data_IF_161914359218
#
_entry.id   IF_161914359218
#
_cell.length_a   1.000
_cell.length_b   1.000
_cell.length_c   1.000
_cell.angle_alpha   90.00
_cell.angle_beta   90.00
_cell.angle_gamma   90.00
#
_symmetry.space_group_name_H-M   'P 1'
#
loop_
_entity.id
_entity.type
_entity.pdbx_description
1 polymer ?
#
# COMPACT_ATOMS: atom_id res chain seq x y z
N UNK A 1 46.50 11.81 -17.62
CA UNK A 1 46.27 12.42 -16.07
C UNK A 1 46.49 13.61 -15.57
N UNK A 2 45.75 14.27 -14.43
CA UNK A 2 46.36 15.63 -13.91
C UNK A 2 46.97 15.27 -12.49
N UNK A 3 48.11 16.15 -12.45
CA UNK A 3 48.28 16.09 -10.54
C UNK A 3 48.05 17.61 -10.41
N UNK A 4 47.35 17.80 -8.82
CA UNK A 4 46.88 19.32 -8.68
C UNK A 4 45.86 19.33 -9.18
N UNK A 5 45.29 20.80 -9.51
CA UNK A 5 44.26 21.38 -10.12
C UNK A 5 43.65 21.44 -11.38
N UNK A 6 42.92 20.78 -11.91
CA UNK A 6 42.05 20.72 -13.40
C UNK A 6 40.83 21.59 -13.04
N UNK A 7 40.50 22.60 -13.93
CA UNK A 7 40.02 23.33 -14.52
C UNK A 7 39.64 23.20 -15.62
N UNK A 8 38.31 23.10 -16.25
CA UNK A 8 38.09 22.97 -16.99
C UNK A 8 36.61 23.85 -17.85
N UNK A 9 37.06 24.21 -18.91
CA UNK A 9 35.93 25.32 -19.64
C UNK A 9 34.25 24.69 -19.40
N UNK A 10 33.40 25.61 -19.96
CA UNK A 10 31.74 25.32 -19.83
C UNK A 10 31.03 24.40 -20.47
N UNK A 11 32.41 23.25 -21.85
CA UNK A 11 31.58 22.28 -22.50
C UNK A 11 32.87 21.60 -21.86
N UNK A 12 32.92 19.73 -21.37
CA UNK A 12 34.33 19.02 -21.39
C UNK A 12 33.57 18.20 -22.10
N UNK A 13 33.53 17.24 -23.02
CA UNK A 13 34.06 16.08 -23.51
C UNK A 13 35.09 15.13 -23.09
N UNK A 14 34.47 14.15 -22.76
CA UNK A 14 35.21 12.91 -22.32
C UNK A 14 35.73 11.70 -23.04
N UNK A 15 36.62 11.89 -23.70
CA UNK A 15 36.64 10.58 -24.56
C UNK A 15 37.15 9.70 -24.38
N UNK A 16 38.69 9.39 -23.78
CA UNK A 16 39.17 8.62 -23.24
C UNK A 16 39.38 9.00 -21.16
N UNK A 17 40.33 7.94 -20.74
CA UNK A 17 40.46 7.69 -19.41
C UNK A 17 41.06 9.01 -18.94
N UNK A 18 40.36 10.23 -18.10
CA UNK A 18 40.90 11.30 -17.34
C UNK A 18 41.03 10.51 -16.09
N UNK A 19 42.62 10.64 -15.32
CA UNK A 19 42.69 10.39 -13.82
C UNK A 19 43.23 12.30 -13.59
N UNK A 20 42.60 12.67 -12.29
CA UNK A 20 42.61 13.22 -11.85
C UNK A 20 43.32 13.49 -10.21
N UNK A 21 44.56 13.71 -9.78
CA UNK A 21 45.06 13.12 -8.49
C UNK A 21 45.11 15.01 -7.76
N UNK A 22 43.83 15.21 -7.34
CA UNK A 22 43.46 16.90 -6.89
C UNK A 22 42.54 17.14 -7.35
N UNK A 23 41.74 18.14 -7.50
CA UNK A 23 40.59 19.17 -7.39
C UNK A 23 40.32 18.94 -9.45
N UNK A 24 39.14 18.60 -9.75
CA UNK A 24 38.32 18.62 -11.07
C UNK A 24 37.37 19.49 -11.12
N UNK A 25 36.95 20.92 -11.58
CA UNK A 25 36.27 21.48 -11.72
C UNK A 25 35.99 21.70 -13.56
N UNK A 26 34.46 21.44 -13.60
CA UNK A 26 34.13 21.62 -14.46
C UNK A 26 32.96 22.65 -14.37
N UNK A 27 32.67 23.78 -16.05
CA UNK A 27 31.32 24.81 -15.70
C UNK A 27 29.88 23.68 -16.10
N UNK A 28 29.70 24.55 -17.20
CA UNK A 28 27.70 23.67 -16.77
C UNK A 28 27.74 22.51 -17.47
N UNK A 29 28.60 21.84 -18.63
CA UNK A 29 28.26 20.84 -19.45
C UNK A 29 29.47 19.71 -19.29
N UNK A 30 28.94 18.39 -18.87
CA UNK A 30 30.29 17.60 -19.18
C UNK A 30 29.78 16.36 -19.70
N UNK A 31 30.28 16.00 -20.83
CA UNK A 31 29.73 14.45 -21.37
C UNK A 31 31.08 13.44 -21.05
N UNK A 32 30.87 12.40 -20.25
CA UNK A 32 31.82 11.46 -19.86
C UNK A 32 31.19 9.84 -21.14
N UNK A 33 32.60 9.58 -22.02
CA UNK A 33 32.24 8.53 -22.83
C UNK A 33 33.17 7.31 -22.09
N UNK A 34 34.25 7.74 -21.85
CA UNK A 34 34.88 7.00 -21.27
C UNK A 34 35.44 7.36 -19.55
N UNK A 35 36.63 6.27 -18.66
CA UNK A 35 35.90 6.55 -17.08
C UNK A 35 36.61 8.00 -16.71
N UNK A 36 36.13 8.33 -15.87
CA UNK A 36 37.15 9.75 -15.37
C UNK A 36 36.87 9.51 -13.75
N UNK A 37 38.20 9.15 -13.00
CA UNK A 37 39.17 9.17 -11.71
C UNK A 37 39.36 10.70 -10.79
N UNK A 38 38.48 10.86 -10.03
CA UNK A 38 39.35 12.05 -9.13
C UNK A 38 39.30 11.47 -7.52
N UNK A 39 40.92 11.45 -7.32
CA UNK A 39 40.72 11.17 -5.83
C UNK A 39 40.71 12.19 -4.93
N UNK A 40 40.05 13.43 -4.79
CA UNK A 40 39.76 14.12 -4.13
C UNK A 40 38.46 14.73 -4.02
N UNK A 41 38.24 16.19 -4.85
CA UNK A 41 37.32 16.71 -4.72
C UNK A 41 36.95 17.00 -6.48
N UNK A 42 35.34 16.73 -6.43
CA UNK A 42 34.88 17.25 -8.26
C UNK A 42 34.15 17.94 -8.10
N UNK A 43 33.83 19.30 -8.83
CA UNK A 43 32.44 19.84 -8.94
C UNK A 43 32.48 20.02 -10.54
N UNK A 44 31.18 19.68 -10.59
CA UNK A 44 30.47 19.97 -11.70
C UNK A 44 29.21 20.54 -12.15
N UNK A 45 29.09 21.62 -13.13
CA UNK A 45 28.29 22.52 -12.93
C UNK A 45 26.71 22.20 -13.57
N UNK A 46 26.21 22.47 -14.71
CA UNK A 46 24.56 22.37 -14.72
C UNK A 46 24.31 21.20 -15.48
N UNK A 47 25.18 20.36 -16.22
CA UNK A 47 24.63 19.04 -16.86
C UNK A 47 25.74 17.94 -16.60
N UNK A 48 25.55 16.84 -16.19
CA UNK A 48 26.75 15.70 -16.33
C UNK A 48 25.88 14.38 -17.12
N UNK A 49 26.13 14.17 -18.53
CA UNK A 49 25.87 13.50 -18.99
C UNK A 49 27.16 12.12 -19.35
N UNK A 50 26.76 10.63 -18.29
CA UNK A 50 27.76 9.65 -18.42
C UNK A 50 27.58 8.99 -19.05
N UNK A 51 28.13 8.24 -20.00
CA UNK A 51 28.23 6.86 -20.52
C UNK A 51 29.44 6.14 -20.43
N UNK A 52 30.78 6.35 -19.45
CA UNK A 52 30.92 5.80 -18.96
C UNK A 52 31.49 5.95 -17.36
N UNK A 53 32.29 4.71 -16.44
CA UNK A 53 32.85 4.69 -15.21
C UNK A 53 32.99 5.92 -14.73
N UNK A 54 32.18 6.66 -13.34
CA UNK A 54 32.34 8.10 -12.60
C UNK A 54 33.00 7.89 -11.26
N UNK A 55 34.48 7.94 -10.92
CA UNK A 55 34.53 7.15 -9.70
C UNK A 55 35.38 8.49 -9.23
N UNK A 56 34.74 9.20 -7.96
CA UNK A 56 35.33 9.93 -6.90
C UNK A 56 35.98 9.55 -5.77
N UNK A 57 36.89 9.47 -5.32
CA UNK A 57 37.32 8.69 -3.94
C UNK A 57 37.00 10.02 -3.11
N UNK A 58 37.04 11.27 -2.98
CA UNK A 58 36.47 12.52 -2.25
C UNK A 58 35.15 12.69 -2.37
N UNK A 59 35.12 14.16 -2.11
CA UNK A 59 33.50 14.81 -2.67
C UNK A 59 32.96 15.21 -4.09
N UNK A 60 32.14 14.43 -4.52
CA UNK A 60 31.52 15.12 -6.15
C UNK A 60 30.28 15.43 -5.92
N UNK A 61 30.40 17.25 -6.37
CA UNK A 61 29.44 18.44 -5.59
C UNK A 61 28.90 18.52 -7.46
N UNK A 62 27.68 18.07 -7.72
CA UNK A 62 26.49 18.61 -8.88
C UNK A 62 25.54 20.00 -8.61
N UNK A 63 25.58 20.78 -9.28
CA UNK A 63 25.15 22.20 -9.05
C UNK A 63 23.56 22.46 -9.13
N UNK A 64 23.15 21.72 -10.08
CA UNK A 64 21.91 21.53 -10.28
C UNK A 64 21.25 20.45 -10.29
N UNK A 65 21.56 19.15 -9.87
CA UNK A 65 21.48 17.61 -9.76
C UNK A 65 21.87 17.11 -11.37
N UNK A 66 21.07 15.55 -11.03
CA UNK A 66 21.94 14.43 -11.58
C UNK A 66 21.30 14.17 -12.61
N UNK A 67 21.27 14.29 -14.32
CA UNK A 67 20.22 13.24 -14.78
C UNK A 67 20.67 12.04 -15.34
N UNK A 68 20.25 11.09 -15.45
CA UNK A 68 21.39 9.29 -16.25
C UNK A 68 19.90 9.21 -16.74
N UNK A 69 20.61 8.96 -18.01
CA UNK A 69 19.59 8.65 -19.02
C UNK A 69 19.46 6.71 -19.17
N UNK A 70 20.46 5.96 -18.42
CA UNK A 70 20.57 4.66 -17.86
C UNK A 70 20.26 3.80 -16.68
N UNK A 71 19.70 5.00 -15.49
CA UNK A 71 18.84 4.45 -14.61
C UNK A 71 20.05 4.97 -13.60
N UNK A 72 20.14 6.11 -12.58
CA UNK A 72 20.56 6.45 -11.04
C UNK A 72 19.84 5.28 -10.32
N UNK A 73 20.40 4.38 -9.43
CA UNK A 73 20.32 3.58 -8.40
C UNK A 73 20.62 4.71 -7.39
N UNK A 74 19.48 5.53 -6.76
CA UNK A 74 19.65 6.38 -5.62
C UNK A 74 19.70 5.50 -4.31
N UNK A 75 19.57 4.41 -4.61
CA UNK A 75 19.76 3.16 -3.23
C UNK A 75 20.59 2.21 -3.54
N UNK A 76 22.23 2.13 -3.57
CA UNK A 76 23.14 2.00 -3.84
C UNK A 76 24.05 1.65 -2.33
N UNK A 77 23.07 1.18 -1.08
CA UNK A 77 24.31 0.75 0.10
C UNK A 77 25.62 0.33 -0.18
N UNK A 78 26.45 1.66 -0.19
CA UNK A 78 27.63 1.13 0.65
C UNK A 78 27.76 1.09 1.66
N UNK A 79 28.35 -0.12 2.21
CA UNK A 79 28.76 -0.03 3.88
C UNK A 79 29.71 0.96 3.61
N UNK A 80 29.45 1.54 5.40
CA UNK A 80 30.23 2.30 5.96
C UNK A 80 29.39 2.97 7.03
N UNK A 81 28.52 2.40 7.98
CA UNK A 81 27.93 2.88 9.38
C UNK A 81 27.13 3.83 9.46
N UNK A 82 26.34 4.41 8.14
CA UNK A 82 25.37 4.76 8.47
C UNK A 82 24.62 4.91 7.08
N UNK A 83 24.28 3.94 5.93
CA UNK A 83 23.99 3.64 5.02
C UNK A 83 22.62 3.23 4.79
N UNK A 84 21.60 4.03 4.86
CA UNK A 84 20.13 3.97 4.49
C UNK A 84 19.64 4.34 3.26
N UNK A 85 18.99 3.39 2.33
CA UNK A 85 18.39 3.19 1.30
C UNK A 85 17.35 4.27 0.80
N UNK A 86 16.64 4.12 1.67
CA UNK A 86 15.16 5.06 1.82
C UNK A 86 15.23 6.49 3.13
N UNK A 87 14.63 7.69 2.79
CA UNK A 87 14.54 8.56 4.01
C UNK A 87 12.67 8.70 4.12
N UNK A 88 12.81 8.39 5.10
CA UNK A 88 11.68 9.09 5.41
C UNK A 88 11.89 10.28 5.63
N UNK A 89 11.10 10.82 5.15
CA UNK A 89 10.62 12.29 5.63
C UNK A 89 10.43 13.29 6.86
N UNK A 90 10.78 13.51 8.25
CA UNK A 90 10.79 13.60 9.45
C UNK A 90 10.18 15.16 9.55
N UNK A 91 10.43 16.16 8.53
CA UNK A 91 10.76 17.44 8.38
C UNK A 91 8.65 17.98 7.76
N UNK A 92 7.80 17.35 7.13
CA UNK A 92 7.17 17.55 6.92
C UNK A 92 6.21 17.73 7.44
N UNK A 93 5.56 18.61 7.94
CA UNK A 93 4.19 18.87 8.01
C UNK A 93 3.07 17.95 7.16
N UNK A 94 2.37 17.53 6.65
CA UNK A 94 1.42 16.78 6.01
C UNK A 94 0.12 18.00 5.45
N UNK A 95 0.38 18.58 4.29
CA UNK A 95 0.25 19.41 4.00
C UNK A 95 -1.24 19.72 3.14
N UNK A 96 -1.82 18.84 3.05
CA UNK A 96 -3.11 18.04 2.47
C UNK A 96 -3.49 16.68 2.58
N UNK A 97 -4.74 15.89 2.84
CA UNK A 97 -4.90 15.04 2.72
C UNK A 97 -5.20 13.90 1.74
N UNK A 98 -4.64 14.09 1.12
CA UNK A 98 -3.87 13.52 -0.09
C UNK A 98 -2.52 13.24 -0.09
N UNK A 99 -1.59 13.17 0.63
CA UNK A 99 -0.51 13.00 1.41
C UNK A 99 0.29 11.82 1.32
N UNK A 100 1.17 11.10 0.69
CA UNK A 100 1.53 9.73 1.02
C UNK A 100 2.82 10.19 1.82
N UNK A 101 3.02 9.14 2.64
CA UNK A 101 4.74 8.81 3.38
C UNK A 101 5.84 8.11 2.72
N UNK A 102 4.68 7.03 1.76
CA UNK A 102 6.13 6.24 1.17
C UNK A 102 4.79 5.68 0.12
N UNK A 103 5.60 5.89 -1.19
CA UNK A 103 5.03 5.45 -2.99
C UNK A 103 5.67 4.66 -3.10
N UNK A 104 5.39 3.17 -3.33
CA UNK A 104 6.24 2.72 -4.31
C UNK A 104 4.97 2.05 -5.76
N UNK A 105 5.37 3.03 -6.91
CA UNK A 105 4.72 3.78 -8.08
C UNK A 105 5.22 2.53 -9.08
N UNK A 106 4.71 2.30 -10.21
CA UNK A 106 4.54 1.08 -11.20
C UNK A 106 3.92 2.16 -12.26
N UNK A 107 4.90 2.21 -13.69
CA UNK A 107 3.90 3.10 -14.56
C UNK A 107 3.11 3.95 -13.87
N UNK A 108 3.73 5.35 -13.26
CA UNK A 108 3.36 6.28 -12.80
C UNK A 108 1.82 5.93 -11.75
N UNK A 109 1.44 4.39 -11.31
CA UNK A 109 0.78 4.33 -10.55
C UNK A 109 1.02 3.90 -9.55
N UNK A 110 0.78 4.54 -8.19
CA UNK A 110 0.89 3.90 -6.49
C UNK A 110 0.46 2.22 -6.75
N UNK A 111 1.29 1.75 -6.09
CA UNK A 111 0.66 -0.08 -6.00
C UNK A 111 0.92 -0.23 -4.22
N UNK A 112 1.90 0.29 -3.56
CA UNK A 112 2.07 0.51 -1.70
C UNK A 112 2.52 1.48 -1.73
N UNK A 113 1.46 1.80 -0.94
CA UNK A 113 2.04 3.43 -0.16
C UNK A 113 1.51 3.40 1.46
N UNK A 114 2.12 4.49 1.65
CA UNK A 114 1.36 4.36 2.99
C UNK A 114 1.17 6.36 3.19
N UNK A 115 -0.19 6.33 3.54
CA UNK A 115 -0.64 7.66 3.09
C UNK A 115 -0.27 8.45 4.75
N UNK A 116 -1.03 9.69 4.63
CA UNK A 116 -0.50 10.78 6.22
C UNK A 116 -1.23 9.96 7.76
N UNK A 117 -1.73 9.26 7.29
CA UNK A 117 -2.26 8.67 8.36
C UNK A 117 -1.49 7.35 9.02
N UNK A 118 -0.42 7.10 8.83
CA UNK A 118 0.26 5.55 8.33
C UNK A 118 -0.28 4.34 7.80
N UNK A 119 -1.48 4.60 7.23
CA UNK A 119 -2.32 3.56 6.55
C UNK A 119 -1.48 3.18 5.73
N UNK A 120 -0.89 1.64 5.04
CA UNK A 120 -0.54 0.86 4.28
C UNK A 120 -1.64 0.35 3.83
N UNK A 121 -1.59 1.01 2.07
CA UNK A 121 -2.70 0.79 1.44
C UNK A 121 -2.08 0.37 0.03
N UNK A 122 -2.54 -0.61 -0.80
CA UNK A 122 -1.76 -1.43 -1.55
C UNK A 122 -3.05 -1.17 -3.51
N UNK A 123 -2.74 -0.96 -4.20
CA UNK A 123 -3.26 -1.67 -5.24
C UNK A 123 -3.75 -2.83 -5.58
N UNK A 124 -4.83 -3.68 -4.77
CA UNK A 124 -5.01 -5.27 -5.04
C UNK A 124 -4.65 -5.82 -4.30
N UNK A 125 -3.44 -5.57 -3.63
CA UNK A 125 -2.57 -6.75 -3.12
C UNK A 125 -2.21 -7.07 -1.34
N UNK A 126 -2.56 -5.56 -0.77
CA UNK A 126 -2.59 -5.86 0.67
C UNK A 126 -3.65 -6.30 1.04
N UNK A 127 -4.06 -7.43 1.09
CA UNK A 127 -5.79 -7.18 1.48
C UNK A 127 -5.95 -7.46 3.27
N UNK A 128 -5.95 -5.97 3.76
CA UNK A 128 -6.33 -5.48 5.07
C UNK A 128 -8.29 -5.08 4.76
N UNK A 129 -8.44 -5.38 3.41
CA UNK A 129 -9.94 -6.04 3.17
C UNK A 129 -10.18 -7.36 3.41
N UNK A 130 -10.14 -8.07 4.53
CA UNK A 130 -11.19 -9.02 4.89
C UNK A 130 -9.71 -10.63 5.47
N UNK A 131 -9.04 -9.77 6.53
CA UNK A 131 -8.68 -10.97 7.58
C UNK A 131 -8.75 -10.36 8.79
N UNK A 132 -10.19 -10.86 9.66
CA UNK A 132 -10.23 -10.03 11.03
C UNK A 132 -10.36 -8.45 11.61
N UNK A 133 -11.19 -7.83 11.34
CA UNK A 133 -11.29 -6.63 12.31
C UNK A 133 -11.74 -5.23 11.01
N UNK A 134 -13.00 -4.96 10.87
CA UNK A 134 -13.21 -3.81 10.29
C UNK A 134 -13.65 -2.86 11.87
N UNK A 135 -12.88 -1.55 11.35
CA UNK A 135 -13.21 -0.85 12.18
C UNK A 135 -14.56 0.02 13.21
N UNK A 136 -16.07 -0.76 12.65
CA UNK A 136 -16.81 -1.13 13.14
C UNK A 136 -17.49 -2.11 12.70
N UNK A 137 -19.10 -2.34 12.88
CA UNK A 137 -19.94 -3.65 12.91
C UNK A 137 -20.80 -2.76 11.62
N UNK A 138 -21.85 -2.78 10.78
CA UNK A 138 -22.54 -2.50 9.59
C UNK A 138 -24.03 -3.15 9.99
N UNK A 139 -24.69 -1.85 10.73
CA UNK A 139 -25.99 -2.29 10.54
C UNK A 139 -27.00 -2.61 9.49
N UNK A 140 -27.41 -3.59 9.44
CA UNK A 140 -27.97 -4.12 8.25
C UNK A 140 -29.82 -3.99 8.30
N UNK A 141 -30.91 -3.85 7.78
CA UNK A 141 -32.27 -4.38 8.39
C UNK A 141 -32.61 -6.01 6.79
N UNK A 142 -32.91 -6.26 7.12
CA UNK A 142 -33.56 -7.65 6.31
C UNK A 142 -35.19 -6.88 5.45
N UNK A 143 -34.35 -7.11 4.06
CA UNK A 143 -35.73 -6.51 3.44
C UNK A 143 -36.12 -8.03 2.31
N UNK A 144 -37.45 -8.60 2.50
CA UNK A 144 -37.70 -9.70 1.98
C UNK A 144 -36.86 -10.83 1.94
N UNK A 145 -36.43 -11.02 3.14
CA UNK A 145 -35.19 -12.07 3.17
C UNK A 145 -34.11 -12.03 3.11
N UNK A 146 -33.72 -10.70 2.39
CA UNK A 146 -31.84 -10.09 2.08
C UNK A 146 -31.75 -9.08 2.61
N UNK A 147 -30.49 -9.35 2.69
CA UNK A 147 -29.38 -8.15 3.05
C UNK A 147 -28.36 -8.11 2.37
N UNK A 148 -28.09 -6.99 2.24
CA UNK A 148 -26.17 -6.36 1.24
C UNK A 148 -25.57 -6.44 2.63
N UNK A 149 -24.19 -6.54 2.16
CA UNK A 149 -23.18 -5.91 3.46
C UNK A 149 -21.94 -5.55 2.50
N UNK A 150 -21.26 -4.61 3.09
CA UNK A 150 -20.17 -3.93 3.21
C UNK A 150 -18.91 -4.10 3.56
N UNK A 151 -19.12 -4.78 4.58
CA UNK A 151 -18.33 -5.20 5.90
C UNK A 151 -18.64 -6.79 6.49
N UNK A 152 -17.34 -7.71 6.84
CA UNK A 152 -16.79 -8.59 7.36
C UNK A 152 -17.63 -8.66 8.78
N UNK A 153 -17.86 -8.15 9.33
CA UNK A 153 -19.02 -8.03 10.59
C UNK A 153 -20.35 -7.58 10.41
N UNK A 154 -21.06 -7.82 11.02
CA UNK A 154 -22.79 -6.90 10.44
C UNK A 154 -23.35 -7.18 11.91
N UNK A 155 -24.38 -6.54 12.31
CA UNK A 155 -25.37 -6.42 13.06
C UNK A 155 -27.43 -6.41 12.46
N UNK A 156 -27.70 -7.49 12.35
CA UNK A 156 -28.68 -7.57 11.34
C UNK A 156 -30.02 -7.42 12.46
N UNK A 157 -30.76 -6.87 11.41
CA UNK A 157 -31.87 -6.70 12.19
C UNK A 157 -33.50 -6.70 11.69
N UNK A 158 -34.43 -7.14 12.19
CA UNK A 158 -35.63 -7.69 11.34
C UNK A 158 -36.40 -6.50 10.16
N UNK A 159 -37.01 -6.77 9.28
CA UNK A 159 -37.30 -6.04 8.07
C UNK A 159 -38.60 -5.43 9.23
N UNK A 160 -39.12 -3.66 8.89
CA UNK A 160 -39.73 -2.72 9.70
C UNK A 160 -39.97 -3.39 11.21
N UNK A 161 -38.74 -3.34 11.50
CA UNK A 161 -38.93 -4.13 13.31
C UNK A 161 -39.66 -4.97 13.57
N UNK A 162 -40.28 -5.80 13.26
CA UNK A 162 -41.15 -6.94 13.41
C UNK A 162 -40.25 -8.27 14.69
N UNK A 163 -41.38 -8.51 15.42
CA UNK A 163 -40.55 -9.46 16.07
C UNK A 163 -39.76 -10.60 15.59
N UNK A 164 -39.83 -10.97 14.99
CA UNK A 164 -39.50 -12.05 14.01
C UNK A 164 -39.24 -11.73 12.39
N UNK A 165 -38.11 -12.19 12.00
CA UNK A 165 -37.84 -12.36 10.49
C UNK A 165 -37.21 -13.35 10.33
N UNK A 166 -37.09 -13.75 8.51
CA UNK A 166 -36.28 -15.41 8.33
C UNK A 166 -35.18 -14.14 7.16
N UNK A 167 -34.22 -14.57 7.63
CA UNK A 167 -32.90 -14.24 6.48
C UNK A 167 -32.51 -15.46 5.64
N UNK A 168 -33.04 -15.14 4.81
CA UNK A 168 -32.53 -16.18 3.77
C UNK A 168 -31.42 -15.78 2.99
N UNK A 169 -30.96 -14.61 2.43
CA UNK A 169 -30.04 -13.97 1.38
C UNK A 169 -29.08 -12.85 1.47
N UNK A 170 -27.84 -13.11 1.99
CA UNK A 170 -26.55 -12.25 2.00
C UNK A 170 -26.01 -12.00 0.65
N UNK A 171 -26.43 -10.81 0.01
CA UNK A 171 -25.84 -9.72 -1.29
C UNK A 171 -24.42 -9.34 -0.75
N UNK A 172 -23.43 -9.34 -1.55
CA UNK A 172 -22.26 -8.74 -0.68
C UNK A 172 -22.10 -7.39 -2.22
N UNK A 173 -21.77 -6.35 -1.88
CA UNK A 173 -21.62 -5.13 -2.23
C UNK A 173 -20.12 -5.18 -2.89
N UNK A 174 -20.30 -4.44 -4.24
CA UNK A 174 -18.92 -5.34 -5.20
C UNK A 174 -17.53 -4.36 -4.58
N UNK A 175 -17.83 -3.51 -3.39
CA UNK A 175 -16.71 -2.67 -2.79
C UNK A 175 -16.08 -4.14 -1.81
N UNK A 176 -16.32 -4.65 -1.62
CA UNK A 176 -15.96 -6.53 -1.01
C UNK A 176 -15.71 -7.55 -2.02
N UNK A 177 -15.03 -7.24 -2.58
CA UNK A 177 -15.17 -8.73 -4.35
C UNK A 177 -15.34 -9.57 -4.06
N UNK A 178 -15.56 -10.34 -5.18
CA UNK A 178 -16.96 -11.52 -5.15
C UNK A 178 -16.45 -12.68 -4.88
N UNK A 179 -15.28 -12.70 -4.22
CA UNK A 179 -14.70 -13.87 -3.90
C UNK A 179 -14.64 -14.54 -2.49
N UNK A 180 -13.97 -15.41 -2.20
CA UNK A 180 -14.12 -16.15 -1.29
C UNK A 180 -13.54 -15.13 0.29
N UNK A 181 -14.31 -15.19 1.42
CA UNK A 181 -14.65 -14.27 2.29
C UNK A 181 -15.26 -14.70 3.89
N UNK A 182 -14.98 -14.11 4.81
CA UNK A 182 -15.58 -14.71 5.83
C UNK A 182 -16.49 -13.78 6.71
N UNK A 183 -17.37 -13.89 7.21
CA UNK A 183 -18.41 -12.71 7.77
C UNK A 183 -18.98 -13.29 9.00
N UNK A 184 -18.88 -12.12 9.89
CA UNK A 184 -19.59 -12.34 11.16
C UNK A 184 -20.92 -11.45 11.58
N UNK A 185 -21.78 -12.43 12.13
CA UNK A 185 -23.38 -12.18 11.97
C UNK A 185 -23.62 -12.15 13.21
N UNK A 186 -24.35 -10.72 14.07
CA UNK A 186 -25.03 -10.94 15.27
C UNK A 186 -26.39 -10.36 15.22
N UNK A 187 -27.28 -10.53 16.19
CA UNK A 187 -28.32 -9.68 16.15
C UNK A 187 -27.92 -8.58 16.38
N UNK A 188 -29.12 -7.28 16.35
CA UNK A 188 -28.97 -5.69 16.64
C UNK A 188 -29.64 -5.54 17.75
N UNK A 189 -30.78 -6.36 17.89
CA UNK A 189 -31.50 -6.05 19.00
C UNK A 189 -32.20 -7.41 19.61
N UNK A 190 -32.38 -7.72 21.16
CA UNK A 190 -32.37 -8.75 22.11
C UNK A 190 -34.31 -8.74 21.79
N UNK A 191 -34.74 -7.74 21.62
CA UNK A 191 -36.11 -8.08 21.53
C UNK A 191 -36.82 -8.53 20.44
N UNK A 192 -36.03 -8.42 19.42
CA UNK A 192 -36.42 -9.14 18.15
C UNK A 192 -35.78 -10.49 17.53
N UNK A 193 -36.34 -11.23 16.96
CA UNK A 193 -35.46 -12.70 16.35
C UNK A 193 -35.17 -12.15 14.92
N UNK A 194 -34.11 -12.46 14.37
CA UNK A 194 -33.79 -12.84 13.26
C UNK A 194 -33.63 -14.51 13.06
N UNK A 195 -34.17 -15.42 12.05
CA UNK A 195 -33.83 -16.25 11.42
C UNK A 195 -33.08 -16.74 10.53
N UNK A 196 -31.79 -17.22 10.64
CA UNK A 196 -30.94 -16.82 9.44
C UNK A 196 -31.10 -18.99 9.09
N UNK A 197 -31.97 -19.14 7.59
CA UNK A 197 -32.79 -20.10 7.08
C UNK A 197 -31.71 -20.76 6.38
N UNK A 198 -31.44 -22.45 6.81
CA UNK A 198 -30.86 -23.40 5.96
C UNK A 198 -31.41 -23.50 4.95
N UNK A 199 -30.81 -24.12 4.03
CA UNK A 199 -30.96 -24.19 2.67
C UNK A 199 -32.25 -23.57 2.17
N UNK A 200 -32.12 -22.30 2.15
CA UNK A 200 -32.91 -21.21 1.53
C UNK A 200 -32.05 -20.07 1.36
N UNK A 201 -32.14 -19.67 0.02
CA UNK A 201 -31.34 -17.86 -0.52
C UNK A 201 -29.97 -19.02 -0.96
N UNK A 202 -29.00 -18.33 -0.43
CA UNK A 202 -27.39 -18.61 -0.32
C UNK A 202 -26.95 -19.19 1.15
N UNK A 203 -27.79 -18.97 2.15
CA UNK A 203 -27.84 -20.15 3.16
C UNK A 203 -27.28 -21.75 3.52
N UNK A 204 -25.97 -21.83 3.63
CA UNK A 204 -26.15 -23.31 3.88
C UNK A 204 -25.62 -23.40 5.13
N UNK A 205 -26.30 -23.74 6.18
CA UNK A 205 -25.92 -24.01 7.57
C UNK A 205 -26.08 -25.49 8.26
N UNK A 206 -26.12 -25.72 9.71
CA UNK A 206 -26.45 -26.85 10.31
C UNK A 206 -27.92 -26.84 10.95
N UNK A 207 -29.24 -26.66 9.85
CA UNK A 207 -30.18 -25.88 10.16
C UNK A 207 -30.19 -24.46 10.71
N UNK A 208 -31.85 -24.40 10.83
CA UNK A 208 -32.30 -22.88 10.81
C UNK A 208 -31.76 -22.54 12.30
N UNK A 209 -31.05 -21.23 12.48
CA UNK A 209 -30.10 -20.66 13.51
C UNK A 209 -30.94 -19.10 14.23
N UNK A 210 -31.65 -18.86 15.52
CA UNK A 210 -32.45 -18.17 15.63
C UNK A 210 -31.22 -17.59 16.30
N UNK A 211 -30.70 -15.90 15.77
CA UNK A 211 -29.94 -15.26 16.63
C UNK A 211 -31.25 -14.18 17.36
N UNK A 212 -31.18 -14.51 18.11
CA UNK A 212 -32.40 -13.93 19.94
C UNK A 212 -31.89 -12.51 20.38
N UNK A 213 -30.52 -13.01 20.87
CA UNK A 213 -29.79 -11.99 21.55
C UNK A 213 -28.48 -11.42 20.93
N UNK A 214 -28.21 -9.87 21.10
CA UNK A 214 -26.54 -9.71 20.74
C UNK A 214 -25.49 -10.05 20.80
N UNK A 215 -25.86 -10.78 21.74
CA UNK A 215 -24.44 -11.67 22.40
C UNK A 215 -24.55 -12.58 20.98
N UNK A 216 -25.44 -13.27 20.36
CA UNK A 216 -25.36 -14.69 19.44
C UNK A 216 -24.79 -14.15 18.20
N UNK A 217 -23.92 -15.19 17.94
CA UNK A 217 -23.01 -15.41 16.93
C UNK A 217 -22.71 -15.83 15.77
N UNK A 218 -23.11 -15.63 14.48
CA UNK A 218 -22.56 -17.08 12.94
C UNK A 218 -21.55 -16.47 12.74
N UNK A 219 -20.68 -17.21 12.15
CA UNK A 219 -19.40 -17.11 11.47
C UNK A 219 -20.04 -17.94 10.38
N UNK A 220 -19.58 -17.12 8.98
CA UNK A 220 -19.87 -17.83 7.58
C UNK A 220 -18.42 -17.67 7.05
N UNK A 221 -18.20 -18.42 5.88
CA UNK A 221 -17.57 -18.56 4.83
C UNK A 221 -18.25 -18.18 3.35
N UNK A 222 -17.71 -17.51 2.61
CA UNK A 222 -18.09 -17.45 1.39
C UNK A 222 -17.19 -18.34 0.48
N UNK A 223 -17.89 -19.24 -0.36
CA UNK A 223 -17.41 -19.57 -1.88
C UNK A 223 -18.61 -20.36 -2.60
N UNK A 224 -17.93 -20.25 -3.99
CA UNK A 224 -18.84 -20.87 -4.79
C UNK A 224 -20.59 -19.94 -5.25
N UNK A 225 -20.78 -18.53 -4.82
CA UNK A 225 -22.04 -17.61 -4.25
C UNK A 225 -22.68 -17.97 -3.17
N UNK A 226 -22.28 -19.13 -1.97
CA UNK A 226 -23.49 -19.68 -1.08
C UNK A 226 -22.26 -19.32 0.24
N UNK A 227 -22.93 -19.23 1.15
CA UNK A 227 -22.53 -19.14 2.77
C UNK A 227 -22.48 -20.17 3.50
N UNK A 228 -21.44 -20.42 3.82
CA UNK A 228 -21.28 -21.95 4.74
C UNK A 228 -21.03 -21.74 5.89
N UNK A 229 -21.77 -22.18 7.06
CA UNK A 229 -21.55 -22.17 8.58
C UNK A 229 -19.89 -22.63 8.76
N UNK A 230 -19.09 -21.78 9.52
CA UNK A 230 -18.32 -22.49 10.03
C UNK A 230 -17.96 -22.98 11.73
N UNK A 231 -19.10 -22.03 11.95
CA UNK A 231 -19.59 -21.87 14.05
C UNK A 231 -21.01 -21.20 14.26
N UNK A 232 -21.23 -21.63 14.99
CA UNK A 232 -22.62 -20.53 15.50
C UNK A 232 -22.33 -20.69 17.02
N UNK A 233 -23.02 -19.96 17.67
CA UNK A 233 -22.84 -19.80 19.25
C UNK A 233 -24.28 -18.97 19.79
N UNK A 234 -25.24 -19.46 20.77
CA UNK A 234 -26.09 -19.29 21.57
C UNK A 234 -25.63 -18.97 22.55
N UNK A 235 -25.49 -17.26 23.13
CA UNK A 235 -24.70 -16.98 24.07
C UNK A 235 -25.81 -16.17 24.92
N UNK A 236 -26.44 -15.66 23.98
CA UNK A 236 -27.89 -15.06 25.37
C UNK A 236 -28.86 -16.12 26.01
N UNK A 237 -28.75 -15.50 27.01
CA UNK A 237 -30.16 -16.00 27.92
C UNK A 237 -31.12 -15.27 28.30
#
# INVERSE_FOLDING_TARGET
GVTGHATFGDTVTIDGILGVTGWAFSGSTVTMHAQLGVTSHATFGDTVTLHGNFGVTGTATFVTGISNDSGFIMSSVADGGSAVAHTLNTDVAYASASALLLDIQNDGSSKLFVGQSGNMTADGTILTREFVGTVAEQAVNIASGVITITRGAILVDTQDEDATDDLDTITVDGAIGAGTGFLVVKAANSARTVVCKDGTGNLLLAGDFSLTHTHDVLFLAHSGGNWFEISRSDNGT
#
